data_IF_694758441603
#
_entry.id   IF_694758441603
#
_cell.length_a   1.000
_cell.length_b   1.000
_cell.length_c   1.000
_cell.angle_alpha   90.00
_cell.angle_beta   90.00
_cell.angle_gamma   90.00
#
_symmetry.space_group_name_H-M   'P 1'
#
loop_
_entity.id
_entity.type
_entity.pdbx_description
1 polymer ?
#
# COMPACT_ATOMS: atom_id res chain seq x y z
N UNK A 1 -7.27 -21.85 0.85
CA UNK A 1 -8.12 -20.73 0.66
C UNK A 1 -7.71 -19.80 1.88
N UNK A 2 -7.22 -19.98 2.99
CA UNK A 2 -6.95 -18.58 4.11
C UNK A 2 -5.77 -17.76 3.28
N UNK A 3 -4.79 -18.41 2.80
CA UNK A 3 -3.27 -17.03 1.89
C UNK A 3 -4.15 -17.09 1.01
N UNK A 4 -5.19 -17.15 0.18
CA UNK A 4 -5.45 -16.35 -0.97
C UNK A 4 -6.54 -14.86 -0.47
N UNK A 5 -7.61 -15.39 0.93
CA UNK A 5 -8.52 -14.43 1.17
C UNK A 5 -7.45 -13.32 2.38
N UNK A 6 -6.33 -13.46 2.70
CA UNK A 6 -5.26 -12.73 3.31
C UNK A 6 -4.70 -11.61 2.08
N UNK A 7 -4.12 -12.58 1.14
CA UNK A 7 -3.74 -11.90 0.01
C UNK A 7 -4.71 -10.56 -1.02
N UNK A 8 -5.90 -11.19 -0.54
CA UNK A 8 -7.26 -9.87 -1.31
C UNK A 8 -7.41 -9.25 -0.51
N UNK A 9 -7.51 -8.87 1.23
CA UNK A 9 -7.25 -7.95 2.08
C UNK A 9 -6.31 -7.47 1.82
N UNK A 10 -5.11 -7.83 1.73
CA UNK A 10 -3.73 -6.93 1.70
C UNK A 10 -3.64 -5.77 0.30
N UNK A 11 -4.45 -6.70 -0.74
CA UNK A 11 -4.05 -6.00 -1.83
C UNK A 11 -5.45 -4.84 -1.72
N UNK A 12 -6.72 -4.71 -1.33
CA UNK A 12 -7.81 -4.22 -1.11
C UNK A 12 -7.31 -2.94 -0.22
N UNK A 13 -6.43 -3.49 0.74
CA UNK A 13 -5.93 -2.28 1.65
C UNK A 13 -4.75 -1.77 0.92
N UNK A 14 -3.99 -2.00 0.35
CA UNK A 14 -3.31 -1.04 -1.09
C UNK A 14 -4.36 -0.56 -1.65
N UNK A 15 -4.63 -0.82 -2.23
CA UNK A 15 -5.72 0.07 -3.17
C UNK A 15 -6.35 0.89 -2.98
N UNK A 16 -7.18 1.13 -1.65
CA UNK A 16 -7.85 1.78 -1.09
C UNK A 16 -6.84 2.93 -0.90
N UNK A 17 -5.95 2.90 -0.13
CA UNK A 17 -4.68 3.87 0.21
C UNK A 17 -4.30 4.64 -1.29
N UNK A 18 -3.75 3.64 -2.32
CA UNK A 18 -3.36 4.71 -3.83
C UNK A 18 -4.31 4.85 -4.35
N UNK A 19 -5.84 5.11 -4.47
CA UNK A 19 -7.47 5.77 -4.46
C UNK A 19 -7.14 6.96 -4.20
N UNK A 20 -6.32 7.37 -2.82
CA UNK A 20 -6.44 8.44 -2.43
C UNK A 20 -5.57 9.23 -2.60
N UNK A 21 -4.14 8.76 -2.71
CA UNK A 21 -3.06 9.16 -2.72
C UNK A 21 -2.37 9.70 -3.70
N UNK A 22 -3.12 9.12 -4.89
CA UNK A 22 -2.48 9.71 -6.54
C UNK A 22 -3.69 10.76 -6.41
N UNK A 23 -4.96 10.81 -6.45
CA UNK A 23 -5.63 12.27 -6.61
C UNK A 23 -4.94 13.32 -5.81
N UNK A 24 -4.75 12.94 -4.67
CA UNK A 24 -4.42 13.45 -3.46
C UNK A 24 -3.16 14.58 -3.92
N UNK A 25 -2.15 13.60 -4.48
CA UNK A 25 -1.14 14.32 -5.35
C UNK A 25 -1.72 15.27 -6.54
N UNK A 26 -2.58 15.56 -7.43
CA UNK A 26 -3.03 16.37 -8.17
C UNK A 26 -3.68 17.45 -6.87
N UNK A 27 -4.49 17.13 -6.10
CA UNK A 27 -5.19 18.00 -4.81
C UNK A 27 -4.10 18.82 -4.84
N UNK A 28 -3.20 18.54 -4.07
CA UNK A 28 -2.06 19.67 -3.67
C UNK A 28 -1.24 20.16 -4.76
N UNK A 29 -1.57 20.32 -5.51
CA UNK A 29 -1.15 21.05 -6.82
C UNK A 29 -2.35 22.60 -7.50
N UNK A 30 -3.96 22.32 -6.71
CA UNK A 30 -4.93 22.81 -6.87
C UNK A 30 -5.97 21.85 -7.93
N UNK A 31 -5.50 20.99 -8.70
CA UNK A 31 -6.94 19.64 -9.21
C UNK A 31 -7.61 18.93 -8.21
N UNK A 32 -8.26 19.87 -7.28
CA UNK A 32 -9.22 19.25 -5.84
C UNK A 32 -10.33 18.14 -6.89
N UNK A 33 -10.63 18.40 -8.04
CA UNK A 33 -11.69 17.27 -8.50
C UNK A 33 -11.54 15.85 -8.89
N UNK A 34 -9.64 15.55 -8.68
CA UNK A 34 -9.44 14.69 -9.21
C UNK A 34 -9.39 13.20 -7.43
N UNK A 35 -9.69 14.35 -6.73
CA UNK A 35 -9.62 13.96 -5.30
C UNK A 35 -11.20 13.36 -4.97
N UNK A 36 -12.23 13.94 -5.35
CA UNK A 36 -13.73 14.05 -5.59
C UNK A 36 -13.62 12.37 -5.87
N UNK A 37 -13.29 12.52 -7.04
CA UNK A 37 -13.37 10.79 -7.74
C UNK A 37 -12.67 9.92 -7.49
N UNK A 38 -11.81 10.35 -6.74
CA UNK A 38 -10.87 8.74 -6.20
C UNK A 38 -11.58 8.81 -4.72
N UNK A 39 -11.76 9.60 -4.03
CA UNK A 39 -12.81 9.53 -2.92
C UNK A 39 -14.16 8.48 -3.11
N UNK A 40 -14.85 8.69 -4.33
CA UNK A 40 -16.01 7.99 -4.64
C UNK A 40 -15.44 6.54 -5.09
N UNK A 41 -14.42 6.17 -5.61
CA UNK A 41 -14.03 4.88 -6.18
C UNK A 41 -13.56 4.18 -4.91
N UNK A 42 -13.12 4.96 -4.26
CA UNK A 42 -12.27 4.31 -2.87
C UNK A 42 -13.51 3.91 -2.18
N UNK A 43 -14.18 4.70 -1.96
CA UNK A 43 -15.83 4.05 -1.17
C UNK A 43 -16.92 3.19 -1.64
N UNK A 44 -16.43 2.41 -2.91
CA UNK A 44 -16.62 1.19 -3.22
C UNK A 44 -15.97 -0.18 -2.83
N UNK A 45 -14.38 0.18 -2.99
CA UNK A 45 -13.40 -0.60 -1.97
C UNK A 45 -13.43 -0.48 -0.81
N UNK A 46 -14.37 0.27 0.24
CA UNK A 46 -14.54 0.27 1.58
C UNK A 46 -15.61 -0.78 1.90
N UNK A 47 -16.64 -0.26 0.74
CA UNK A 47 -17.95 -1.43 1.22
C UNK A 47 -17.75 -2.80 0.49
N UNK A 48 -17.04 -3.15 -0.30
CA UNK A 48 -15.86 -4.27 -0.26
C UNK A 48 -15.60 -5.20 1.27
N UNK A 49 -14.79 -3.85 1.64
CA UNK A 49 -14.04 -4.31 2.97
C UNK A 49 -15.44 -4.56 4.17
N UNK A 50 -16.02 -3.50 4.61
CA UNK A 50 -17.30 -3.96 5.27
C UNK A 50 -17.95 -5.26 4.98
N UNK A 51 -18.46 -5.53 3.48
CA UNK A 51 -19.08 -6.97 3.15
C UNK A 51 -18.27 -8.04 3.70
N UNK A 52 -17.10 -8.05 3.27
CA UNK A 52 -15.77 -9.18 3.48
C UNK A 52 -15.46 -9.39 4.94
N UNK A 53 -15.30 -8.09 5.92
CA UNK A 53 -14.79 -7.76 7.51
C UNK A 53 -15.41 -7.44 8.30
N UNK A 54 -16.43 -6.77 8.09
CA UNK A 54 -17.26 -5.83 8.95
C UNK A 54 -16.77 -4.86 9.28
N UNK A 55 -16.29 -4.24 8.79
CA UNK A 55 -15.08 -3.14 9.00
C UNK A 55 -14.62 -2.04 7.84
N UNK A 56 -14.48 -1.24 7.69
CA UNK A 56 -14.24 -0.09 6.52
C UNK A 56 -12.61 0.24 6.38
N UNK A 57 -12.24 0.40 7.88
CA UNK A 57 -10.71 1.34 8.29
C UNK A 57 -9.68 0.07 9.02
N UNK A 58 -10.28 -0.65 10.10
CA UNK A 58 -9.74 -2.01 10.84
C UNK A 58 -10.12 -2.87 10.34
N UNK A 59 -9.47 -3.52 9.74
CA UNK A 59 -9.89 -5.10 9.60
C UNK A 59 -9.65 -6.08 10.73
N UNK A 60 -10.22 -6.48 11.51
CA UNK A 60 -9.95 -7.62 12.38
C UNK A 60 -9.92 -8.70 11.63
N UNK A 61 -9.77 -8.83 10.48
CA UNK A 61 -10.24 -10.12 9.78
C UNK A 61 -9.08 -11.61 9.67
N UNK A 62 -7.92 -10.98 9.81
CA UNK A 62 -6.94 -11.72 9.71
C UNK A 62 -6.56 -12.34 11.29
N UNK A 63 -6.90 -13.46 11.37
CA UNK A 63 -6.27 -14.45 12.69
C UNK A 63 -5.07 -15.31 12.75
N UNK A 64 -4.84 -15.70 13.92
CA UNK A 64 -3.81 -16.88 14.22
C UNK A 64 -4.21 -18.03 13.54
N UNK A 65 -4.20 -18.94 12.59
CA UNK A 65 -4.37 -19.91 11.98
C UNK A 65 -5.67 -19.99 10.66
N UNK A 66 -5.50 -18.46 10.17
CA UNK A 66 -6.25 -18.14 9.01
C UNK A 66 -7.18 -16.86 9.23
N UNK A 67 -8.47 -16.70 8.24
CA UNK A 67 -9.06 -15.78 8.63
C UNK A 67 -10.61 -15.46 9.36
N UNK A 68 -10.87 -14.68 9.54
CA UNK A 68 -12.69 -14.30 10.55
C UNK A 68 -13.64 -15.00 9.51
N UNK A 69 -13.84 -15.12 8.20
CA UNK A 69 -14.65 -15.51 7.47
C UNK A 69 -14.32 -15.46 6.08
N UNK A 70 -15.28 -16.71 5.63
CA UNK A 70 -14.91 -16.89 3.81
C UNK A 70 -15.61 -15.60 2.84
N UNK A 71 -15.46 -15.56 1.80
CA UNK A 71 -16.44 -14.97 0.92
C UNK A 71 -17.66 -15.10 0.88
N UNK A 72 -18.54 -13.85 0.62
CA UNK A 72 -19.79 -13.45 0.88
C UNK A 72 -20.32 -14.32 -0.46
N UNK A 73 -21.30 -13.99 -0.45
CA UNK A 73 -22.28 -14.92 -1.72
C UNK A 73 -22.26 -13.46 -2.90
N UNK A 74 -21.91 -13.98 -4.24
CA UNK A 74 -22.12 -12.53 -4.92
C UNK A 74 -20.67 -11.61 -4.66
N UNK A 75 -20.23 -12.24 -3.91
CA UNK A 75 -18.49 -11.10 -3.38
C UNK A 75 -17.84 -10.75 -4.74
N UNK A 76 -17.32 -11.59 -5.80
CA UNK A 76 -16.85 -12.07 -6.52
C UNK A 76 -16.75 -11.02 -7.62
N UNK A 77 -17.94 -11.33 -8.14
CA UNK A 77 -18.99 -10.31 -9.26
C UNK A 77 -18.91 -8.74 -8.52
N UNK A 78 -19.16 -9.22 -7.78
CA UNK A 78 -19.09 -7.11 -7.04
C UNK A 78 -17.93 -6.67 -7.11
N UNK A 79 -16.80 -7.39 -6.52
CA UNK A 79 -15.13 -7.22 -6.80
C UNK A 79 -14.98 -6.90 -7.96
N UNK A 80 -15.16 -7.83 -9.00
CA UNK A 80 -14.82 -7.74 -10.58
C UNK A 80 -15.42 -6.00 -11.30
N UNK A 81 -16.62 -6.04 -10.41
CA UNK A 81 -17.08 -4.89 -11.23
C UNK A 81 -16.46 -3.11 -10.59
N UNK A 82 -16.30 -3.69 -9.28
CA UNK A 82 -15.67 -2.24 -8.59
C UNK A 82 -14.02 -2.34 -9.40
N UNK A 83 -13.47 -3.32 -9.85
CA UNK A 83 -12.02 -3.33 -10.40
C UNK A 83 -12.04 -2.21 -11.70
N UNK A 84 -13.16 -2.44 -12.46
CA UNK A 84 -13.35 -2.27 -13.63
C UNK A 84 -14.12 0.03 -13.53
N UNK A 85 -14.40 0.22 -12.43
CA UNK A 85 -14.32 1.25 -12.24
C UNK A 85 -12.83 2.30 -11.41
N UNK A 86 -12.17 0.67 -10.90
CA UNK A 86 -10.79 1.62 -11.25
C UNK A 86 -9.94 1.85 -12.08
N UNK A 87 -10.16 1.13 -12.90
CA UNK A 87 -9.36 1.44 -14.28
C UNK A 87 -9.97 2.44 -15.09
N UNK A 88 -11.57 2.88 -15.08
CA UNK A 88 -11.94 3.75 -15.67
C UNK A 88 -11.51 5.25 -14.81
N UNK A 89 -11.42 5.11 -13.48
CA UNK A 89 -10.74 6.25 -12.56
C UNK A 89 -9.24 6.54 -13.39
N UNK A 90 -8.59 5.12 -12.96
CA UNK A 90 -7.29 5.21 -13.73
C UNK A 90 -6.77 6.04 -14.98
N UNK A 91 -7.74 5.83 -16.03
CA UNK A 91 -7.92 6.31 -17.22
C UNK A 91 -8.50 7.88 -17.07
N UNK A 92 -9.17 8.41 -16.14
CA UNK A 92 -9.80 9.69 -16.61
C UNK A 92 -8.82 10.23 -15.41
N UNK A 93 -8.02 9.90 -14.60
CA UNK A 93 -6.86 10.91 -13.77
C UNK A 93 -5.40 10.87 -14.27
N UNK A 94 -5.17 10.06 -15.56
CA UNK A 94 -4.29 9.87 -16.70
C UNK A 94 -4.43 11.50 -17.19
N UNK A 95 -5.67 11.24 -18.30
CA UNK A 95 -5.92 12.76 -19.01
C UNK A 95 -6.27 14.00 -18.11
N UNK A 96 -6.73 13.81 -16.33
CA UNK A 96 -6.58 15.23 -15.80
C UNK A 96 -5.61 15.72 -15.06
N UNK A 97 -5.00 14.62 -15.07
CA UNK A 97 -3.79 15.24 -13.85
C UNK A 97 -2.12 15.08 -14.80
N UNK A 98 -1.86 13.84 -15.41
CA UNK A 98 -0.76 13.68 -15.73
C UNK A 98 -0.80 14.62 -16.49
N UNK A 99 -1.12 14.21 -17.90
CA UNK A 99 -1.49 15.05 -19.03
C UNK A 99 -1.95 16.61 -18.76
N UNK A 100 -1.95 17.20 -17.40
CA UNK A 100 -2.14 18.70 -17.35
C UNK A 100 -0.64 19.57 -17.55
N UNK A 101 -0.85 20.46 -17.84
CA UNK A 101 0.57 21.23 -18.11
C UNK A 101 0.40 21.99 -16.88
N UNK A 102 0.04 22.44 -16.09
CA UNK A 102 0.13 23.04 -14.72
C UNK A 102 1.02 22.15 -13.74
N UNK A 103 0.21 20.65 -13.74
CA UNK A 103 0.42 19.79 -12.75
C UNK A 103 2.13 19.12 -13.07
N UNK A 104 2.27 19.14 -14.50
CA UNK A 104 3.68 18.84 -14.87
C UNK A 104 4.96 19.96 -14.38
N UNK A 105 4.52 21.30 -14.52
CA UNK A 105 5.61 22.38 -14.48
C UNK A 105 5.69 22.52 -13.24
N UNK A 106 4.56 22.29 -12.59
CA UNK A 106 5.09 22.09 -10.46
C UNK A 106 5.41 21.27 -9.77
N UNK A 107 4.94 19.91 -10.69
CA UNK A 107 5.82 18.96 -10.35
C UNK A 107 6.69 17.87 -10.88
N UNK A 108 7.46 18.21 -12.22
CA UNK A 108 8.56 17.99 -12.83
C UNK A 108 10.06 18.18 -12.30
N UNK A 109 10.57 17.83 -11.73
CA UNK A 109 12.35 18.17 -11.26
C UNK A 109 11.78 19.04 -10.21
N UNK A 110 10.99 18.70 -9.11
CA UNK A 110 10.27 19.03 -8.15
C UNK A 110 10.67 18.31 -7.39
N UNK A 111 11.06 18.58 -5.93
CA UNK A 111 11.74 17.57 -4.51
C UNK A 111 12.12 16.47 -5.49
N UNK A 112 13.30 16.69 -5.41
CA UNK A 112 14.27 15.14 -6.11
C UNK A 112 14.49 14.67 -5.13
N UNK A 113 14.61 12.99 -5.37
CA UNK A 113 15.38 12.13 -4.29
C UNK A 113 16.50 11.56 -4.93
N UNK A 114 17.89 11.98 -4.40
CA UNK A 114 19.56 11.76 -4.87
C UNK A 114 19.39 10.36 -4.44
N UNK A 115 19.68 9.20 -6.26
CA UNK A 115 19.78 8.15 -5.84
C UNK A 115 20.50 7.42 -4.83
N UNK A 116 21.73 8.25 -4.34
CA UNK A 116 22.24 8.22 -3.33
C UNK A 116 21.70 8.09 -1.85
N UNK A 117 20.88 8.52 -1.49
CA UNK A 117 20.07 8.23 -0.47
C UNK A 117 19.08 7.72 -0.23
N UNK A 118 18.82 6.41 -1.39
CA UNK A 118 18.21 5.32 -1.01
C UNK A 118 18.38 4.51 -0.56
N UNK A 119 19.70 3.16 -0.35
CA UNK A 119 20.34 2.71 0.26
C UNK A 119 20.49 3.35 1.51
N UNK A 120 21.72 4.72 1.80
CA UNK A 120 21.68 5.13 2.79
C UNK A 120 21.11 5.80 3.98
N UNK A 121 19.39 5.71 3.24
CA UNK A 121 18.37 6.18 4.92
C UNK A 121 17.43 5.00 4.63
N UNK A 122 17.58 3.64 3.66
CA UNK A 122 17.01 3.13 3.92
C UNK A 122 15.55 3.29 3.07
N UNK A 123 15.49 3.94 1.92
CA UNK A 123 13.92 4.33 1.35
C UNK A 123 13.37 3.15 0.62
N UNK A 124 12.41 2.63 0.23
CA UNK A 124 11.54 1.60 0.04
C UNK A 124 10.28 1.87 -0.44
N UNK A 125 10.24 0.74 -1.33
CA UNK A 125 8.58 1.05 -1.92
C UNK A 125 8.83 2.14 -3.13
N UNK A 126 7.66 2.99 -3.48
CA UNK A 126 7.48 3.96 -4.60
C UNK A 126 8.65 4.20 -4.66
N UNK A 127 8.78 5.00 -3.41
CA UNK A 127 9.76 6.05 -3.30
C UNK A 127 11.22 5.68 -4.21
N UNK A 128 11.39 4.48 -3.44
CA UNK A 128 12.99 4.16 -3.73
C UNK A 128 12.34 3.29 -5.50
N UNK A 129 11.91 3.04 -6.09
CA UNK A 129 11.14 2.57 -7.66
C UNK A 129 11.07 3.79 -8.30
N UNK A 130 10.65 5.17 -7.90
CA UNK A 130 11.14 6.37 -8.35
C UNK A 130 12.28 6.62 -8.76
N UNK A 131 13.04 6.26 -8.16
CA UNK A 131 14.78 6.48 -8.30
C UNK A 131 15.59 5.26 -9.26
N UNK A 132 14.70 4.56 -9.94
CA UNK A 132 15.02 3.51 -10.24
C UNK A 132 15.38 2.01 -9.84
N UNK A 133 15.20 2.13 -8.28
CA UNK A 133 15.37 1.02 -7.69
C UNK A 133 13.99 0.03 -7.67
N UNK A 134 14.47 -1.74 -8.37
CA UNK A 134 13.93 -2.48 -8.90
C UNK A 134 13.05 -3.17 -7.45
N UNK A 135 12.96 -2.66 -6.70
CA UNK A 135 12.58 -3.17 -5.01
C UNK A 135 10.94 -3.51 -4.56
N UNK A 136 10.90 -4.81 -4.54
CA UNK A 136 9.43 -4.78 -3.93
C UNK A 136 9.19 -5.90 -3.21
N UNK A 137 9.08 -6.13 -2.52
CA UNK A 137 9.03 -7.15 -1.20
C UNK A 137 8.36 -8.41 -1.31
N UNK A 138 7.24 -8.63 -2.64
CA UNK A 138 5.90 -9.52 -3.25
C UNK A 138 7.31 -10.04 -4.05
N UNK A 139 8.22 -9.50 -4.56
CA UNK A 139 8.89 -10.38 -5.82
C UNK A 139 10.39 -10.49 -5.46
N UNK A 140 11.01 -9.85 -4.22
CA UNK A 140 12.28 -10.18 -3.88
C UNK A 140 11.80 -11.48 -2.83
N UNK A 141 11.24 -11.14 -1.97
CA UNK A 141 10.95 -12.19 -1.04
C UNK A 141 9.60 -12.69 -0.77
N UNK A 142 8.95 -13.64 -1.70
CA UNK A 142 8.02 -14.05 -2.19
C UNK A 142 6.88 -14.78 -0.53
N UNK A 143 5.81 -13.66 -0.21
CA UNK A 143 5.09 -14.43 0.79
C UNK A 143 3.35 -14.80 0.62
N UNK A 144 3.09 -15.52 1.39
CA UNK A 144 1.73 -16.35 0.72
C UNK A 144 1.80 -17.16 -0.28
N UNK A 145 1.70 -16.82 -1.54
CA UNK A 145 1.05 -16.99 -2.61
C UNK A 145 1.16 -15.75 -4.25
N UNK A 146 2.10 -14.88 -3.26
CA UNK A 146 2.57 -13.67 -4.69
C UNK A 146 3.06 -14.29 -5.79
N UNK A 147 3.81 -15.33 -5.23
CA UNK A 147 4.62 -16.31 -6.56
C UNK A 147 3.99 -17.07 -7.88
N UNK A 148 2.46 -17.44 -7.21
CA UNK A 148 1.83 -17.72 -7.71
C UNK A 148 0.70 -16.64 -9.10
N UNK A 149 0.84 -15.56 -9.01
CA UNK A 149 0.33 -14.29 -9.70
C UNK A 149 1.36 -14.38 -10.55
N UNK A 150 0.98 -13.48 -11.71
CA UNK A 150 1.69 -12.35 -12.66
C UNK A 150 1.75 -11.47 -13.10
N UNK A 151 2.43 -10.40 -12.85
CA UNK A 151 2.43 -8.98 -12.51
C UNK A 151 4.41 -8.43 -12.61
N UNK A 152 4.42 -7.22 -13.07
CA UNK A 152 5.29 -6.53 -13.16
C UNK A 152 5.67 -5.76 -12.18
N UNK A 153 6.94 -5.15 -11.38
CA UNK A 153 7.12 -4.45 -10.65
C UNK A 153 7.33 -2.83 -11.12
N UNK A 154 6.56 -2.04 -10.95
CA UNK A 154 6.72 -0.54 -11.91
C UNK A 154 7.88 0.31 -11.33
N UNK A 155 9.10 0.49 -12.19
CA UNK A 155 9.92 1.01 -12.06
C UNK A 155 10.58 2.39 -12.83
N UNK A 156 10.43 3.28 -12.19
CA UNK A 156 10.82 4.90 -13.27
C UNK A 156 12.11 5.21 -12.30
N UNK A 157 13.24 6.31 -13.20
CA UNK A 157 14.30 6.99 -12.64
C UNK A 157 14.61 7.89 -12.72
N UNK A 158 13.28 9.15 -12.64
CA UNK A 158 13.47 10.72 -12.39
C UNK A 158 13.35 10.83 -10.82
N UNK A 159 12.75 10.15 -10.45
CA UNK A 159 12.80 10.70 -8.52
C UNK A 159 12.12 11.70 -8.34
N UNK A 160 11.70 12.67 -9.06
CA UNK A 160 10.72 13.73 -8.89
C UNK A 160 9.34 13.21 -8.15
N UNK A 161 8.45 14.28 -8.09
CA UNK A 161 7.25 14.21 -7.66
C UNK A 161 6.29 13.51 -8.75
N UNK A 162 6.29 14.38 -9.71
CA UNK A 162 5.96 13.72 -11.06
C UNK A 162 5.77 11.74 -11.15
N UNK A 163 7.11 11.73 -11.42
CA UNK A 163 7.74 10.40 -11.05
C UNK A 163 6.97 9.26 -9.67
N UNK A 164 7.17 10.06 -8.50
CA UNK A 164 6.10 9.21 -7.32
C UNK A 164 5.01 9.20 -7.46
N UNK A 165 4.44 10.10 -8.15
CA UNK A 165 2.83 10.14 -8.38
C UNK A 165 2.48 8.74 -9.72
N UNK A 166 3.23 9.29 -10.81
CA UNK A 166 3.39 8.00 -12.13
C UNK A 166 3.21 6.51 -11.62
N UNK A 167 4.53 6.13 -10.37
CA UNK A 167 4.64 5.21 -10.01
C UNK A 167 3.62 4.64 -8.98
N UNK A 168 2.74 5.59 -8.17
CA UNK A 168 1.75 5.14 -7.50
C UNK A 168 0.64 5.12 -8.56
N UNK A 169 0.33 5.68 -9.47
CA UNK A 169 -0.91 5.52 -10.37
C UNK A 169 -0.36 3.84 -11.23
N UNK A 170 0.35 3.25 -11.53
CA UNK A 170 1.02 2.11 -12.49
C UNK A 170 0.52 1.31 -11.34
N UNK A 171 0.93 1.10 -9.68
CA UNK A 171 1.06 0.15 -8.82
C UNK A 171 -0.74 0.16 -8.52
N UNK A 172 -1.64 1.22 -8.61
CA UNK A 172 -3.11 0.78 -8.60
C UNK A 172 -3.55 0.03 -9.36
N UNK A 173 -3.10 0.12 -10.99
CA UNK A 173 -3.64 -0.19 -11.75
C UNK A 173 -2.84 -2.25 -11.92
N UNK A 174 -1.76 -2.60 -11.54
CA UNK A 174 -1.06 -3.49 -10.57
C UNK A 174 -1.84 -3.88 -9.70
N UNK A 175 -2.15 -3.49 -8.74
CA UNK A 175 -3.14 -3.49 -7.71
C UNK A 175 -4.21 -4.53 -7.87
N UNK A 176 -4.89 -3.37 -9.18
CA UNK A 176 -6.37 -4.30 -9.52
C UNK A 176 -6.20 -5.07 -10.06
N UNK A 177 -5.50 -5.77 -11.17
CA UNK A 177 -5.18 -6.99 -11.60
C UNK A 177 -4.64 -7.93 -10.90
N UNK A 178 -4.09 -7.44 -9.82
CA UNK A 178 -3.95 -8.88 -8.66
C UNK A 178 -4.86 -8.94 -8.17
N UNK A 179 -5.57 -8.78 -7.84
CA UNK A 179 -7.10 -8.44 -7.12
C UNK A 179 -7.87 -9.38 -7.94
N UNK A 180 -7.83 -9.09 -9.22
CA UNK A 180 -8.84 -9.91 -10.43
C UNK A 180 -7.89 -11.49 -10.09
N UNK A 181 -6.79 -11.25 -10.63
CA UNK A 181 -5.87 -13.06 -10.60
C UNK A 181 -6.46 -13.46 -9.24
N UNK A 182 -6.32 -13.15 -8.00
CA UNK A 182 -6.66 -13.69 -6.73
C UNK A 182 -8.12 -13.89 -6.88
N UNK A 183 -9.35 -13.19 -7.37
CA UNK A 183 -10.55 -13.80 -7.27
C UNK A 183 -11.00 -14.68 -8.33
N UNK A 184 -10.21 -14.98 -9.30
CA UNK A 184 -10.11 -16.07 -10.25
C UNK A 184 -9.64 -17.63 -9.39
N UNK A 185 -8.57 -17.16 -8.53
CA UNK A 185 -8.01 -18.54 -8.15
C UNK A 185 -8.14 -18.52 -6.75
N UNK A 186 -9.16 -18.34 -6.30
CA UNK A 186 -9.34 -18.60 -4.66
C UNK A 186 -9.93 -19.88 -4.93
N UNK A 187 -9.89 -20.83 -4.49
CA UNK A 187 -11.13 -22.05 -4.38
C UNK A 187 -11.78 -21.94 -3.73
N UNK A 188 -13.57 -22.01 -4.29
CA UNK A 188 -14.72 -22.53 -3.36
C UNK A 188 -14.89 -23.11 -2.71
N UNK A 189 -14.36 -24.12 -2.54
CA UNK A 189 -14.49 -25.02 -1.29
C UNK A 189 -13.03 -25.53 -0.61
N UNK A 190 -13.00 -25.36 0.75
CA UNK A 190 -11.92 -25.15 1.47
C UNK A 190 -11.55 -24.33 3.01
N UNK A 191 -10.39 -25.14 3.92
CA UNK A 191 -10.83 -24.49 5.03
C UNK A 191 -9.92 -22.90 5.00
N UNK A 192 -10.82 -22.12 5.61
CA UNK A 192 -10.15 -20.58 6.11
C UNK A 192 -9.97 -20.45 7.56
N UNK A 193 -10.02 -21.07 8.29
CA UNK A 193 -9.57 -21.50 9.69
C UNK A 193 -8.68 -22.70 9.87
N UNK A 194 -7.35 -22.88 10.49
CA UNK A 194 -7.42 -23.92 11.46
C UNK A 194 -7.61 -23.67 13.00
N UNK A 195 -7.88 -24.68 13.50
CA UNK A 195 -7.42 -24.95 15.09
C UNK A 195 -6.87 -23.85 15.98
N UNK A 196 -7.03 -23.27 16.85
CA UNK A 196 -5.93 -22.13 17.58
C UNK A 196 -6.25 -22.67 18.81
N UNK A 197 -5.39 -22.63 19.58
CA UNK A 197 -5.32 -22.44 21.21
C UNK A 197 -6.51 -21.23 21.57
N UNK A 198 -7.54 -20.82 22.41
CA UNK A 198 -7.75 -19.55 23.20
C UNK A 198 -6.87 -19.04 23.35
N UNK A 199 -6.97 -17.79 23.21
CA UNK A 199 -5.88 -16.43 22.54
C UNK A 199 -5.81 -16.26 24.19
N UNK A 200 -6.77 -16.13 25.09
CA UNK A 200 -6.92 -15.83 26.54
C UNK A 200 -5.66 -16.76 27.45
N UNK A 201 -5.11 -18.06 27.16
CA UNK A 201 -4.55 -18.63 27.81
C UNK A 201 -3.08 -19.35 26.64
N UNK A 202 -3.23 -18.25 25.58
CA UNK A 202 -2.35 -18.88 24.55
C UNK A 202 -0.36 -18.51 24.53
N UNK A 203 0.48 -18.97 25.01
CA UNK A 203 1.72 -18.79 25.45
C UNK A 203 2.56 -18.77 24.12
N UNK A 204 3.16 -17.88 24.22
CA UNK A 204 4.71 -17.48 22.56
C UNK A 204 5.37 -18.66 23.39
N UNK A 205 5.92 -18.71 22.85
CA UNK A 205 7.19 -19.79 22.67
C UNK A 205 8.15 -18.32 22.61
N UNK A 206 9.31 -19.03 24.01
CA UNK A 206 10.61 -17.92 24.27
C UNK A 206 11.09 -17.91 22.17
N UNK A 207 11.65 -16.81 22.22
CA UNK A 207 12.37 -16.49 21.01
C UNK A 207 11.95 -15.29 20.61
N UNK A 208 12.84 -14.85 18.72
CA UNK A 208 13.06 -13.73 18.45
C UNK A 208 12.29 -13.77 16.72
N UNK A 209 11.39 -13.08 16.60
CA UNK A 209 11.25 -12.67 15.13
C UNK A 209 11.17 -11.73 14.18
N UNK A 210 11.91 -11.42 13.42
CA UNK A 210 10.93 -10.32 12.25
C UNK A 210 10.72 -10.91 10.85
N UNK A 211 9.19 -9.97 10.70
CA UNK A 211 8.72 -10.48 9.70
C UNK A 211 7.94 -9.43 8.88
N UNK A 212 8.20 -9.11 7.63
CA UNK A 212 8.24 -8.29 6.79
C UNK A 212 6.79 -8.39 5.76
N UNK A 213 6.17 -7.57 5.34
CA UNK A 213 5.31 -7.20 4.20
C UNK A 213 5.52 -6.36 3.80
N UNK A 214 5.45 -6.26 1.94
CA UNK A 214 4.93 -4.92 1.10
C UNK A 214 3.76 -4.69 1.07
N UNK A 215 3.35 -2.92 2.17
CA UNK A 215 2.86 -2.38 2.31
C UNK A 215 2.63 -0.98 1.04
N UNK A 216 1.15 -0.42 1.15
CA UNK A 216 1.18 0.70 -0.22
C UNK A 216 2.16 1.92 -0.09
N UNK A 217 2.84 1.95 0.87
CA UNK A 217 4.31 2.55 1.16
C UNK A 217 5.77 2.62 1.12
N UNK A 218 5.77 1.07 1.10
CA UNK A 218 7.31 0.26 0.68
C UNK A 218 6.98 -1.01 2.43
N UNK A 219 8.43 -1.78 2.35
CA UNK A 219 8.49 -2.38 3.31
C UNK A 219 8.29 -2.09 4.96
N UNK A 220 6.83 -2.69 5.34
CA UNK A 220 6.76 -2.55 6.51
C UNK A 220 6.95 -4.34 7.73
N UNK A 221 7.77 -3.54 8.78
CA UNK A 221 8.34 -5.12 9.15
C UNK A 221 8.16 -4.77 11.09
N UNK A 222 7.78 -5.86 11.48
CA UNK A 222 7.61 -6.24 12.78
C UNK A 222 8.66 -6.97 13.46
N UNK A 223 9.62 -6.95 14.33
CA UNK A 223 10.51 -7.38 15.02
C UNK A 223 9.62 -7.93 16.66
N UNK A 224 8.94 -9.17 16.90
CA UNK A 224 8.90 -9.50 17.89
C UNK A 224 9.79 -9.95 19.03
N UNK A 225 9.69 -9.93 20.25
CA UNK A 225 10.34 -10.71 21.37
C UNK A 225 9.47 -11.19 22.35
N UNK A 226 9.83 -12.42 22.35
CA UNK A 226 8.43 -13.51 23.29
C UNK A 226 9.64 -13.79 24.44
N UNK A 227 9.15 -14.04 25.79
CA UNK A 227 9.76 -14.23 26.96
C UNK A 227 8.96 -15.53 27.61
N UNK A 228 7.89 -16.09 26.64
CA UNK A 228 7.41 -17.44 27.15
C UNK A 228 5.86 -17.05 27.86
N UNK A 229 5.60 -15.78 28.06
CA UNK A 229 4.48 -15.22 28.70
C UNK A 229 3.60 -14.71 27.66
N UNK A 230 2.08 -14.52 28.10
CA UNK A 230 1.49 -14.18 27.51
C UNK A 230 1.26 -13.14 25.91
N UNK A 231 2.52 -11.88 26.90
CA UNK A 231 2.45 -10.53 26.45
C UNK A 231 4.19 -10.61 25.77
N UNK A 232 3.93 -10.04 24.54
CA UNK A 232 5.23 -9.55 24.22
C UNK A 232 6.10 -8.89 24.71
N UNK A 233 7.84 -9.41 25.13
CA UNK A 233 8.45 -8.49 25.95
C UNK A 233 9.24 -7.65 24.89
N UNK A 234 8.85 -7.19 23.84
CA UNK A 234 8.86 -6.02 23.11
C UNK A 234 8.87 -6.54 22.16
N UNK A 235 8.44 -5.50 21.57
CA UNK A 235 7.37 -5.13 19.76
C UNK A 235 8.77 -4.00 19.21
N UNK A 236 9.05 -3.97 18.25
CA UNK A 236 9.63 -3.13 16.80
C UNK A 236 9.10 -3.04 15.91
N UNK A 237 8.15 -1.83 15.69
CA UNK A 237 8.02 -1.47 13.97
C UNK A 237 8.84 -0.64 13.17
N UNK A 238 9.17 -1.05 12.15
CA UNK A 238 10.32 -0.79 11.01
C UNK A 238 9.17 -0.32 9.76
N UNK A 239 8.69 1.18 9.99
CA UNK A 239 7.72 1.55 8.91
C UNK A 239 8.80 2.38 7.64
N UNK A 240 7.62 2.35 6.33
CA UNK A 240 8.88 3.55 5.55
C UNK A 240 8.82 4.60 5.85
N UNK A 241 7.67 5.14 6.56
CA UNK A 241 7.61 6.46 6.62
C UNK A 241 7.99 7.10 7.62
N UNK A 242 8.83 6.66 8.90
CA UNK A 242 9.31 7.51 9.73
C UNK A 242 10.71 7.54 8.87
N UNK A 243 11.53 6.88 7.71
CA UNK A 243 12.51 7.35 6.86
C UNK A 243 11.92 8.44 5.82
N UNK A 244 11.04 7.73 5.35
CA UNK A 244 10.87 9.03 4.38
C UNK A 244 10.54 10.07 4.37
N UNK A 245 9.55 10.45 5.80
CA UNK A 245 9.74 12.24 6.92
C UNK A 245 10.25 12.66 7.06
N UNK A 246 11.67 11.96 7.97
CA UNK A 246 12.60 12.23 8.98
C UNK A 246 14.03 12.46 7.91
N UNK A 247 14.37 11.54 7.22
CA UNK A 247 15.25 11.33 6.53
C UNK A 247 15.60 12.45 5.03
N UNK A 248 13.98 12.38 4.25
CA UNK A 248 14.21 12.73 3.14
C UNK A 248 13.94 14.31 3.17
N UNK A 249 12.87 14.48 3.71
CA UNK A 249 11.47 15.65 3.90
C UNK A 249 12.62 16.91 4.05
N UNK A 250 13.46 17.12 4.97
CA UNK A 250 14.51 18.59 5.16
C UNK A 250 15.17 18.13 3.93
N UNK A 251 15.68 17.43 3.24
CA UNK A 251 16.55 17.78 2.68
C UNK A 251 16.00 18.19 1.10
N UNK A 252 14.80 17.86 0.82
CA UNK A 252 14.51 17.65 -0.13
C UNK A 252 13.44 19.26 -0.39
N UNK A 253 13.22 19.75 0.95
CA UNK A 253 12.90 21.21 1.20
C UNK A 253 14.01 22.47 1.18
N UNK A 254 15.44 21.91 1.03
CA UNK A 254 15.92 22.93 0.89
C UNK A 254 16.13 23.75 -1.10
N UNK A 255 15.84 24.75 -0.67
CA UNK A 255 15.83 25.67 -2.06
C UNK A 255 14.46 24.89 -2.81
N UNK A 256 13.61 24.54 -2.44
CA UNK A 256 12.20 24.26 -2.77
C UNK A 256 11.27 25.76 -2.56
N UNK A 257 10.71 25.75 -3.51
CA UNK A 257 9.23 26.92 -3.57
C UNK A 257 8.41 26.25 -2.79
N UNK A 258 8.51 27.62 -1.37
CA UNK A 258 7.36 27.06 -0.07
C UNK A 258 5.78 26.73 -1.45
N UNK A 259 5.36 26.98 -2.34
CA UNK A 259 4.15 27.06 -2.11
C UNK A 259 4.04 25.61 -3.13
N UNK A 260 5.57 24.87 -3.07
CA UNK A 260 5.38 23.03 -3.34
C UNK A 260 5.78 22.19 -2.39
N UNK A 261 5.59 23.06 -1.10
CA UNK A 261 6.19 21.77 0.15
C UNK A 261 5.03 20.91 0.45
N UNK A 262 3.75 21.33 0.75
CA UNK A 262 2.61 20.84 0.27
C UNK A 262 2.41 19.38 -0.80
N UNK A 263 2.85 19.99 -2.09
CA UNK A 263 3.27 18.87 -2.99
C UNK A 263 4.47 17.93 -2.79
N UNK A 264 5.06 17.97 -2.22
CA UNK A 264 6.72 17.38 -1.98
C UNK A 264 6.49 16.47 -0.77
N UNK A 265 5.85 16.58 0.16
CA UNK A 265 5.21 16.11 1.21
C UNK A 265 4.30 15.19 1.01
N UNK A 266 3.03 15.31 0.55
CA UNK A 266 1.49 14.41 -0.32
C UNK A 266 2.95 13.60 -0.80
N UNK A 267 3.64 13.69 -2.13
CA UNK A 267 4.38 12.87 -2.59
C UNK A 267 5.38 11.71 -1.91
N UNK A 268 5.88 11.73 -0.31
CA UNK A 268 6.19 10.99 0.01
C UNK A 268 5.73 9.67 0.56
N UNK A 269 4.24 9.93 0.78
CA UNK A 269 3.01 9.61 1.57
C UNK A 269 3.51 8.88 2.86
N UNK A 270 3.79 9.48 3.62
CA UNK A 270 4.11 9.65 5.14
C UNK A 270 2.56 9.25 5.71
N UNK A 271 2.52 8.65 6.79
CA UNK A 271 1.88 8.41 7.44
C UNK A 271 2.17 8.79 9.67
N UNK A 272 1.45 9.83 10.14
CA UNK A 272 1.59 10.51 10.94
C UNK A 272 1.69 9.31 12.25
N UNK A 273 0.90 8.53 11.77
CA UNK A 273 0.90 7.41 13.36
C UNK A 273 1.60 6.14 13.06
N UNK A 274 2.21 6.03 11.66
CA UNK A 274 3.40 4.91 11.78
C UNK A 274 4.73 5.64 11.69
N UNK A 275 4.94 6.99 11.70
CA UNK A 275 6.12 7.63 12.36
C UNK A 275 6.51 7.77 13.66
N UNK A 276 5.21 7.84 15.06
CA UNK A 276 5.16 7.71 16.59
C UNK A 276 5.15 6.30 16.62
N UNK A 277 5.58 5.23 16.14
CA UNK A 277 5.66 3.64 16.76
C UNK A 277 6.87 3.62 16.34
#
# INVERSE_FOLDING_TARGET
KAKWLRMLVLEMARLQMLLRVVPGQGGSFGLGIGVQWGMYVRELVLDLFEELTGGRVYHMYMLPGGVRGDLPEGFRERALQVMEEVYRFAERIDKVMFNNSVFKKRAVNTGYIDPSWIDRFGIVGPNARAAGYRRDGRKDHPYLLYEKLEWEVPVLDNSDVYTRARIRWMDMQVTADLIRQILEKIPEKGSFKAPTPNALNWRIPQGETYVKAEASRGEFGYYVVSDGTPYPRRITLRGPSYTHAIALLEKMLIGANVADVGGIMVSLQTCPPEIER
#
